data_IF_201656554429
#
_entry.id   IF_201656554429
#
_cell.length_a   1.000
_cell.length_b   1.000
_cell.length_c   1.000
_cell.angle_alpha   90.00
_cell.angle_beta   90.00
_cell.angle_gamma   90.00
#
_symmetry.space_group_name_H-M   'P 1'
#
loop_
_entity.id
_entity.type
_entity.pdbx_description
1 polymer ?
#
# COMPACT_ATOMS: atom_id res chain seq x y z
N UNK A 1 -25.47 -30.11 36.45
CA UNK A 1 -26.56 -28.59 35.06
C UNK A 1 -24.97 -27.71 35.27
N UNK A 2 -24.27 -28.10 34.31
CA UNK A 2 -23.15 -27.23 33.44
C UNK A 2 -24.09 -25.73 32.69
N UNK A 3 -23.57 -24.81 33.58
CA UNK A 3 -23.93 -23.88 33.34
C UNK A 3 -22.83 -23.17 32.01
N UNK A 4 -23.35 -23.01 30.73
CA UNK A 4 -22.50 -22.69 29.76
C UNK A 4 -22.47 -21.24 29.89
N UNK A 5 -21.26 -20.53 29.86
CA UNK A 5 -21.57 -19.21 29.95
C UNK A 5 -21.02 -18.80 28.37
N UNK A 6 -21.66 -18.19 28.07
CA UNK A 6 -21.44 -17.58 26.49
C UNK A 6 -20.74 -16.29 26.79
N UNK A 7 -19.66 -16.17 26.21
CA UNK A 7 -18.83 -15.03 25.81
C UNK A 7 -19.45 -14.44 25.25
N UNK A 8 -20.18 -13.51 25.06
CA UNK A 8 -20.25 -12.43 23.79
C UNK A 8 -18.94 -11.31 23.82
N UNK A 9 -18.34 -12.02 22.50
CA UNK A 9 -17.32 -11.42 22.17
C UNK A 9 -17.38 -9.59 21.34
N UNK A 10 -17.57 -8.76 21.69
CA UNK A 10 -17.72 -7.42 20.73
C UNK A 10 -17.18 -7.81 19.74
N UNK A 11 -17.17 -7.49 18.28
CA UNK A 11 -16.62 -7.53 16.62
C UNK A 11 -16.62 -6.15 17.12
N UNK A 12 -15.78 -5.64 17.73
CA UNK A 12 -15.55 -4.45 17.00
C UNK A 12 -14.68 -4.01 15.74
N UNK A 13 -15.84 -3.70 14.97
CA UNK A 13 -15.36 -3.45 13.23
C UNK A 13 -14.29 -2.23 13.14
N UNK A 14 -13.03 -2.94 12.68
CA UNK A 14 -11.90 -1.73 12.42
C UNK A 14 -12.23 -1.41 11.57
N UNK A 15 -13.01 0.10 11.07
CA UNK A 15 -12.90 0.89 9.69
C UNK A 15 -11.36 0.42 9.47
N UNK A 16 -11.73 0.23 8.10
CA UNK A 16 -10.21 0.34 7.30
C UNK A 16 -10.92 0.82 5.87
N UNK A 17 -10.25 1.33 4.82
CA UNK A 17 -10.29 1.93 3.86
C UNK A 17 -9.11 0.96 3.08
N UNK A 18 -9.05 0.33 1.85
CA UNK A 18 -8.09 -0.50 0.69
C UNK A 18 -8.93 0.38 -0.87
N UNK A 19 -7.64 0.51 -1.69
CA UNK A 19 -7.80 0.76 -2.65
C UNK A 19 -6.87 0.22 -3.42
N UNK A 20 -7.05 -0.22 -5.01
CA UNK A 20 -6.06 -0.57 -5.57
C UNK A 20 -4.94 0.09 -5.93
N UNK A 21 -3.94 -0.41 -5.91
CA UNK A 21 -2.45 -0.25 -6.79
C UNK A 21 -2.10 -1.16 -8.05
N UNK A 22 -2.01 -0.31 -9.30
CA UNK A 22 -1.77 -0.62 -10.25
C UNK A 22 -0.38 0.08 -11.16
N UNK A 23 0.36 -0.68 -11.66
CA UNK A 23 1.93 0.17 -12.64
C UNK A 23 2.70 -0.75 -12.64
N UNK A 24 4.01 -0.74 -12.84
CA UNK A 24 5.28 -1.40 -13.34
C UNK A 24 6.12 -1.41 -11.79
N UNK A 25 6.46 -2.57 -11.74
CA UNK A 25 7.68 -2.65 -10.92
C UNK A 25 8.67 -3.38 -11.27
N UNK A 26 10.22 -3.06 -11.65
CA UNK A 26 11.41 -3.26 -12.63
C UNK A 26 11.15 -4.24 -13.09
N UNK A 27 10.01 -3.27 -14.59
CA UNK A 27 10.03 -3.38 -16.03
C UNK A 27 8.80 -4.77 -16.10
N UNK A 28 8.13 -4.67 -15.16
CA UNK A 28 7.53 -5.63 -15.24
C UNK A 28 5.77 -5.13 -14.83
N UNK A 29 4.71 -5.49 -15.23
CA UNK A 29 3.21 -5.25 -14.66
C UNK A 29 3.22 -5.65 -12.97
N UNK A 30 2.76 -4.44 -12.42
CA UNK A 30 2.50 -5.20 -10.94
C UNK A 30 1.12 -4.10 -10.38
N UNK A 31 0.79 -4.75 -9.55
CA UNK A 31 -0.49 -4.74 -8.97
C UNK A 31 -0.07 -5.28 -7.32
N UNK A 32 -1.74 -4.39 -7.03
CA UNK A 32 -1.59 -4.45 -5.35
C UNK A 32 -2.88 -3.51 -4.94
N UNK A 33 -2.61 -3.71 -3.28
CA UNK A 33 -3.65 -2.62 -2.61
C UNK A 33 -2.46 -1.45 -1.67
N UNK A 34 -3.63 -0.37 -1.27
CA UNK A 34 -3.02 -0.19 -0.20
C UNK A 34 -4.09 0.56 0.81
N UNK A 35 -4.06 -0.26 2.21
CA UNK A 35 -4.86 0.28 2.86
C UNK A 35 -4.69 0.75 3.98
N UNK A 36 -5.47 2.00 4.04
CA UNK A 36 -5.73 3.00 5.41
C UNK A 36 -6.31 2.33 6.50
N UNK A 37 -6.11 2.74 8.15
CA UNK A 37 -6.81 2.60 9.35
C UNK A 37 -6.64 3.34 10.52
N UNK A 38 -7.64 3.38 11.45
CA UNK A 38 -7.12 3.93 12.55
C UNK A 38 -5.90 3.83 13.24
N UNK A 39 -4.97 2.35 12.94
CA UNK A 39 -3.95 1.71 13.32
C UNK A 39 -2.55 2.09 12.50
N UNK A 40 -2.75 2.89 11.54
CA UNK A 40 -1.72 3.07 10.40
C UNK A 40 -2.33 2.70 9.07
N UNK A 41 -1.52 2.73 7.95
CA UNK A 41 -1.28 2.65 6.47
C UNK A 41 -0.45 1.29 6.55
N UNK A 42 -1.23 0.53 5.43
CA UNK A 42 -0.06 -0.18 4.31
C UNK A 42 -0.38 -0.87 3.12
N UNK A 43 0.60 -1.20 2.20
CA UNK A 43 0.62 -1.15 0.92
C UNK A 43 1.49 -2.70 0.56
N UNK A 44 1.20 -3.27 -0.33
CA UNK A 44 1.36 -4.54 -0.77
C UNK A 44 1.27 -4.56 -2.60
N UNK A 45 2.06 -4.81 -2.81
CA UNK A 45 2.63 -4.90 -4.41
C UNK A 45 3.25 -6.66 -5.03
N UNK A 46 2.68 -7.09 -6.27
CA UNK A 46 3.35 -8.28 -6.70
C UNK A 46 3.31 -8.00 -8.43
N UNK A 47 5.09 -7.85 -8.42
CA UNK A 47 4.74 -8.36 -10.22
C UNK A 47 4.33 -9.58 -10.84
N UNK A 48 4.33 -9.55 -12.14
CA UNK A 48 4.53 -11.30 -12.89
C UNK A 48 5.06 -11.83 -12.52
N UNK A 49 6.71 -11.55 -12.38
CA UNK A 49 7.86 -12.17 -11.95
C UNK A 49 7.33 -12.67 -10.38
N UNK A 50 6.42 -12.40 -9.54
CA UNK A 50 6.79 -13.13 -8.70
C UNK A 50 7.24 -12.20 -7.10
N UNK A 51 8.10 -11.35 -7.47
CA UNK A 51 8.54 -10.12 -6.11
C UNK A 51 7.37 -9.81 -5.64
N UNK A 52 7.63 -9.64 -4.51
CA UNK A 52 6.40 -8.89 -3.40
C UNK A 52 7.24 -7.99 -2.69
N UNK A 53 7.06 -6.68 -2.75
CA UNK A 53 6.93 -5.77 -1.94
C UNK A 53 6.33 -5.03 -1.04
N UNK A 54 6.29 -5.12 0.31
CA UNK A 54 5.30 -4.06 1.12
C UNK A 54 6.16 -3.02 1.69
N UNK A 55 4.91 -2.19 2.30
CA UNK A 55 5.65 -1.32 3.43
C UNK A 55 4.26 -0.89 4.35
N UNK A 56 4.96 0.45 5.31
CA UNK A 56 3.73 0.94 5.85
C UNK A 56 3.89 2.28 5.78
N UNK A 57 2.97 3.31 5.98
CA UNK A 57 2.60 4.90 6.08
C UNK A 57 2.18 5.42 7.10
N UNK A 58 2.15 6.50 7.75
CA UNK A 58 1.11 7.28 8.47
C UNK A 58 -0.30 7.48 7.92
N UNK A 59 -1.72 7.09 7.98
CA UNK A 59 -2.70 7.04 7.47
C UNK A 59 -3.49 8.23 7.91
N UNK A 60 -2.76 8.67 9.17
CA UNK A 60 -3.53 9.85 9.78
C UNK A 60 -3.33 11.12 9.25
N UNK A 61 -2.17 11.09 8.46
CA UNK A 61 -1.45 12.33 7.81
C UNK A 61 -2.17 13.07 6.56
N UNK A 62 -2.18 14.31 6.63
CA UNK A 62 -2.95 15.33 5.54
C UNK A 62 -1.48 15.44 4.57
N UNK A 63 -0.30 15.29 4.89
CA UNK A 63 0.85 15.35 4.29
C UNK A 63 0.18 15.27 2.55
N UNK A 64 0.19 15.79 1.40
CA UNK A 64 0.69 15.38 -0.16
C UNK A 64 1.98 14.63 -0.25
N UNK A 65 2.84 14.68 0.09
CA UNK A 65 4.06 13.65 -0.09
C UNK A 65 4.33 13.08 1.03
N UNK A 66 4.21 11.71 0.49
CA UNK A 66 4.87 10.83 2.46
C UNK A 66 6.06 9.91 1.50
N UNK A 67 6.67 9.98 2.54
CA UNK A 67 7.92 8.99 2.38
C UNK A 67 7.27 7.73 2.56
N UNK A 68 7.50 6.34 2.31
CA UNK A 68 7.07 5.43 2.84
C UNK A 68 8.47 3.68 2.51
N UNK A 69 8.90 3.44 4.19
CA UNK A 69 10.05 2.66 3.31
C UNK A 69 9.38 0.90 2.70
N UNK A 70 10.25 0.60 2.00
CA UNK A 70 9.65 -0.72 0.97
C UNK A 70 10.56 -1.49 1.63
N UNK A 71 10.24 -2.98 1.83
CA UNK A 71 11.43 -4.02 1.50
C UNK A 71 10.25 -5.32 0.83
N UNK A 72 11.28 -5.91 0.27
CA UNK A 72 11.02 -7.17 -1.09
C UNK A 72 11.08 -8.24 -0.41
N UNK A 73 10.28 -9.26 -0.58
CA UNK A 73 10.78 -10.47 -0.37
C UNK A 73 12.11 -11.40 -1.12
N UNK A 74 12.93 -10.27 -1.61
CA UNK A 74 13.99 -10.76 -2.40
C UNK A 74 15.24 -10.52 -1.63
N UNK A 75 15.04 -9.78 -0.16
CA UNK A 75 15.74 -9.08 0.69
C UNK A 75 15.75 -7.80 0.00
N UNK A 76 15.44 -6.73 -1.01
CA UNK A 76 15.98 -5.53 -1.56
C UNK A 76 15.15 -5.14 -0.71
N UNK A 77 15.60 -3.37 -0.64
CA UNK A 77 14.85 -2.48 0.84
C UNK A 77 14.95 -1.06 -0.48
N UNK A 78 13.88 0.09 0.21
CA UNK A 78 14.05 1.07 -0.21
C UNK A 78 13.46 1.92 -0.08
N UNK A 79 12.84 3.02 -0.61
CA UNK A 79 11.29 3.97 0.04
C UNK A 79 10.75 4.13 -1.46
N UNK A 80 9.46 4.35 -0.79
CA UNK A 80 8.23 4.95 -2.36
C UNK A 80 8.28 6.22 -1.63
N UNK A 81 7.79 7.32 -2.83
CA UNK A 81 7.57 8.66 -2.67
C UNK A 81 6.11 8.83 -3.17
N UNK A 82 5.15 8.84 -2.11
CA UNK A 82 4.00 8.80 -2.40
C UNK A 82 2.93 10.16 -2.46
N UNK A 83 2.82 10.24 -3.57
CA UNK A 83 2.23 11.94 -4.02
C UNK A 83 0.67 12.12 -3.93
N UNK A 84 -0.03 12.07 -3.34
CA UNK A 84 -1.58 11.92 -3.14
C UNK A 84 -2.39 13.53 -3.85
N UNK A 85 -3.53 13.26 -4.58
CA UNK A 85 -4.24 14.01 -5.38
C UNK A 85 -4.98 15.12 -3.99
N UNK A 86 -5.43 16.27 -4.18
CA UNK A 86 -6.28 16.76 -3.62
C UNK A 86 -7.27 16.27 -2.54
N UNK A 87 -7.66 14.92 -2.95
CA UNK A 87 -8.56 14.54 -2.36
C UNK A 87 -7.81 13.63 -1.54
N UNK A 88 -6.78 13.53 -1.33
CA UNK A 88 -6.28 12.25 -0.15
C UNK A 88 -6.41 11.07 -0.13
N UNK A 89 -6.87 10.74 -1.10
CA UNK A 89 -7.43 9.23 -1.46
C UNK A 89 -6.45 8.83 -2.99
N UNK A 90 -6.71 9.41 -3.73
CA UNK A 90 -5.89 9.21 -5.17
C UNK A 90 -4.94 9.60 -5.32
N UNK A 91 -3.65 9.23 -6.04
CA UNK A 91 -2.73 9.21 -6.17
C UNK A 91 -1.36 8.64 -6.79
N UNK A 92 0.22 8.92 -6.59
CA UNK A 92 0.91 8.27 -7.60
C UNK A 92 1.72 7.80 -6.49
N UNK A 93 2.57 7.09 -6.59
CA UNK A 93 3.75 6.33 -6.04
C UNK A 93 5.21 5.84 -6.75
N UNK A 94 6.12 6.32 -6.34
CA UNK A 94 7.39 6.29 -6.90
C UNK A 94 8.49 5.80 -6.37
N UNK A 95 8.75 4.21 -6.58
CA UNK A 95 9.41 3.58 -5.54
C UNK A 95 10.93 3.54 -6.39
N UNK A 96 12.04 3.67 -5.49
CA UNK A 96 13.32 3.23 -5.58
C UNK A 96 14.05 2.11 -4.09
N UNK A 97 14.55 1.65 -4.67
CA UNK A 97 15.20 0.31 -4.48
C UNK A 97 16.98 0.64 -3.90
N UNK A 98 17.59 -0.26 -2.67
CA UNK A 98 18.81 -0.14 -2.68
C UNK A 98 20.24 -0.51 -3.98
N UNK A 99 19.31 -1.33 -4.83
CA UNK A 99 19.95 -1.65 -5.95
C UNK A 99 19.92 -0.81 -7.39
N UNK A 100 18.87 0.25 -7.21
CA UNK A 100 18.58 1.04 -8.36
C UNK A 100 17.63 0.72 -8.80
N UNK A 101 16.78 -0.38 -8.61
CA UNK A 101 15.66 -0.89 -9.13
C UNK A 101 14.33 0.09 -8.89
N UNK A 102 13.72 0.57 -9.53
CA UNK A 102 12.43 1.60 -9.54
C UNK A 102 10.94 0.42 -9.66
N UNK A 103 10.09 1.31 -9.72
CA UNK A 103 8.79 1.44 -9.64
C UNK A 103 8.00 2.10 -9.49
N UNK A 104 6.40 2.42 -10.52
CA UNK A 104 6.10 3.11 -10.72
C UNK A 104 4.57 2.73 -10.79
N UNK A 105 3.88 3.43 -9.83
CA UNK A 105 2.30 3.12 -9.30
C UNK A 105 1.41 4.39 -9.60
N UNK A 106 -0.20 3.87 -9.99
CA UNK A 106 -1.10 4.40 -9.40
C UNK A 106 -1.99 3.63 -8.46
N UNK A 107 -2.67 4.73 -7.78
CA UNK A 107 -3.82 3.83 -6.55
C UNK A 107 -4.63 4.68 -6.62
N UNK A 108 -5.95 4.70 -6.27
CA UNK A 108 -7.41 4.70 -6.48
C UNK A 108 -8.22 5.08 -7.40
N UNK A 109 -8.09 5.62 -8.25
CA UNK A 109 -9.17 6.51 -8.83
C UNK A 109 -8.44 6.38 -10.34
N UNK A 110 -7.21 6.39 -10.41
CA UNK A 110 -6.04 6.89 -11.04
C UNK A 110 -5.83 5.97 -12.20
N UNK A 111 -5.68 6.14 -13.27
CA UNK A 111 -5.33 4.91 -14.49
C UNK A 111 -3.53 5.21 -14.76
N UNK A 112 -2.88 4.21 -15.01
CA UNK A 112 -1.40 4.35 -14.93
C UNK A 112 -1.10 4.59 -16.29
N UNK A 113 -1.34 4.67 -17.87
CA UNK A 113 -1.02 4.82 -18.34
C UNK A 113 -1.29 6.47 -19.00
N UNK A 114 -2.14 7.21 -17.74
CA UNK A 114 -2.42 8.37 -18.09
C UNK A 114 -1.60 9.37 -17.33
N UNK A 115 -1.33 8.90 -16.46
CA UNK A 115 -0.05 9.68 -15.42
C UNK A 115 1.20 8.84 -16.03
N UNK A 116 1.59 8.23 -16.01
CA UNK A 116 2.85 7.63 -16.86
C UNK A 116 3.04 7.09 -18.36
#
# INVERSE_FOLDING_TARGET
>A
MRKFAFFVVPFAAACSVSLPVNGQFDGEPAQGTATASLSGGTFQVLNTRGLSCAGTYDAGTTAITIRAPVSCTDGRTGNAIITRKTDLISGTAIVRLNDGTTGEFVFGDLQYGEEF
#
